data_IF_654678249523
#
_entry.id   IF_654678249523
#
_cell.length_a   1.000
_cell.length_b   1.000
_cell.length_c   1.000
_cell.angle_alpha   90.00
_cell.angle_beta   90.00
_cell.angle_gamma   90.00
#
_symmetry.space_group_name_H-M   'P 1'
#
loop_
_entity.id
_entity.type
_entity.pdbx_description
1 polymer ?
#
# COMPACT_ATOMS: atom_id res chain seq x y z
N UNK A 1 -12.10 -39.09 -21.45
CA UNK A 1 -11.44 -38.73 -22.64
C UNK A 1 -11.69 -39.56 -24.41
N UNK A 2 -11.80 -40.86 -24.05
CA UNK A 2 -12.21 -41.55 -25.12
C UNK A 2 -13.48 -40.78 -26.25
N UNK A 3 -14.86 -40.65 -24.65
CA UNK A 3 -15.82 -39.85 -25.58
C UNK A 3 -15.69 -38.32 -26.36
N UNK A 4 -14.89 -37.81 -25.73
CA UNK A 4 -14.24 -36.38 -26.49
C UNK A 4 -13.81 -36.84 -27.75
N UNK A 5 -12.81 -37.27 -27.96
CA UNK A 5 -12.10 -37.64 -29.03
C UNK A 5 -13.01 -38.62 -30.02
N UNK A 6 -14.65 -39.14 -29.35
CA UNK A 6 -15.08 -39.75 -30.39
C UNK A 6 -16.34 -38.42 -31.23
N UNK A 7 -15.65 -36.99 -30.99
CA UNK A 7 -16.46 -36.58 -31.42
C UNK A 7 -16.97 -35.85 -32.98
N UNK A 8 -17.86 -36.09 -33.57
CA UNK A 8 -17.88 -36.09 -35.25
C UNK A 8 -17.29 -35.32 -36.00
N UNK A 9 -17.12 -33.96 -35.56
CA UNK A 9 -15.61 -32.59 -35.86
C UNK A 9 -14.56 -32.93 -35.88
N UNK A 10 -14.16 -33.92 -35.44
CA UNK A 10 -12.59 -34.01 -35.20
C UNK A 10 -12.57 -34.71 -36.19
N UNK A 11 -11.46 -34.05 -36.58
CA UNK A 11 -11.08 -34.65 -38.08
C UNK A 11 -9.28 -35.39 -37.93
N UNK A 12 -8.70 -34.75 -36.91
CA UNK A 12 -7.27 -35.69 -36.70
C UNK A 12 -7.06 -35.51 -35.00
N UNK A 13 -6.56 -36.02 -34.46
CA UNK A 13 -5.95 -35.94 -32.79
C UNK A 13 -4.22 -35.41 -33.45
N UNK A 14 -3.85 -34.42 -32.54
CA UNK A 14 -2.71 -33.91 -32.53
C UNK A 14 -1.19 -34.42 -31.70
N UNK A 15 -2.14 -34.23 -30.70
CA UNK A 15 -2.13 -35.04 -29.39
C UNK A 15 -3.08 -35.72 -28.42
N UNK A 16 -2.49 -36.06 -26.83
CA UNK A 16 -3.82 -36.95 -26.27
C UNK A 16 -4.84 -35.82 -25.40
N UNK A 17 -4.36 -34.21 -25.94
CA UNK A 17 -4.79 -32.89 -25.03
C UNK A 17 -5.18 -32.15 -26.60
N UNK A 18 -4.87 -32.06 -27.63
CA UNK A 18 -5.24 -31.23 -28.43
C UNK A 18 -5.73 -32.37 -29.76
N UNK A 19 -6.65 -31.73 -30.59
CA UNK A 19 -7.40 -32.25 -31.88
C UNK A 19 -7.18 -31.07 -32.86
N UNK A 20 -7.27 -31.45 -34.37
CA UNK A 20 -8.09 -30.50 -35.24
C UNK A 20 -9.17 -31.02 -35.84
N UNK A 21 -10.09 -29.78 -35.65
CA UNK A 21 -11.51 -29.88 -36.41
C UNK A 21 -11.51 -30.27 -38.23
N UNK A 22 -12.73 -30.40 -38.39
CA UNK A 22 -13.25 -30.35 -39.91
C UNK A 22 -12.94 -29.06 -40.31
N UNK A 23 -12.93 -28.15 -39.78
CA UNK A 23 -12.91 -26.40 -40.13
C UNK A 23 -11.90 -25.87 -40.09
N UNK A 24 -10.62 -26.85 -39.75
CA UNK A 24 -9.52 -25.87 -39.84
C UNK A 24 -9.09 -25.57 -38.30
N UNK A 25 -10.13 -25.28 -37.26
CA UNK A 25 -9.67 -24.60 -35.71
C UNK A 25 -9.26 -26.30 -35.01
N UNK A 26 -7.61 -25.91 -34.53
CA UNK A 26 -7.04 -26.37 -33.19
C UNK A 26 -7.89 -26.21 -32.17
N UNK A 27 -7.70 -27.15 -31.28
CA UNK A 27 -8.99 -27.48 -29.89
C UNK A 27 -7.99 -27.73 -29.10
N UNK A 28 -7.39 -27.38 -27.41
CA UNK A 28 -6.86 -27.94 -26.42
C UNK A 28 -7.96 -28.58 -25.69
N UNK A 29 -7.95 -29.89 -25.21
CA UNK A 29 -9.31 -30.55 -24.42
C UNK A 29 -8.38 -30.10 -23.16
N UNK A 30 -9.12 -30.35 -22.06
CA UNK A 30 -8.67 -30.73 -20.50
C UNK A 30 -10.01 -31.43 -20.10
N UNK A 31 -9.45 -32.61 -19.16
CA UNK A 31 -10.30 -32.88 -18.20
C UNK A 31 -10.18 -33.14 -16.76
N UNK A 32 -10.94 -32.85 -16.37
CA UNK A 32 -11.13 -32.67 -14.87
C UNK A 32 -12.22 -33.33 -14.37
N UNK A 33 -11.72 -34.11 -12.79
CA UNK A 33 -12.71 -34.48 -12.04
C UNK A 33 -13.88 -33.19 -11.58
N UNK A 34 -15.31 -33.79 -11.72
CA UNK A 34 -16.42 -32.55 -11.29
C UNK A 34 -15.67 -31.72 -10.07
N UNK A 35 -14.82 -32.28 -9.28
CA UNK A 35 -14.88 -31.33 -8.11
C UNK A 35 -13.47 -30.53 -7.87
N UNK A 36 -12.76 -30.27 -9.39
CA UNK A 36 -11.59 -29.85 -9.37
C UNK A 36 -12.15 -28.78 -10.48
N UNK A 37 -12.96 -28.83 -10.62
CA UNK A 37 -13.48 -27.97 -12.48
C UNK A 37 -13.40 -26.19 -12.05
N UNK A 38 -13.47 -26.02 -11.02
CA UNK A 38 -13.59 -24.74 -9.98
C UNK A 38 -12.12 -23.92 -11.10
N UNK A 39 -10.89 -25.08 -9.80
CA UNK A 39 -9.40 -24.46 -10.36
C UNK A 39 -9.23 -25.15 -11.97
N UNK A 40 -9.64 -26.01 -12.51
CA UNK A 40 -9.01 -26.02 -13.88
C UNK A 40 -9.37 -25.00 -14.72
N UNK A 41 -11.13 -24.54 -14.83
CA UNK A 41 -11.00 -23.03 -15.29
C UNK A 41 -10.02 -21.91 -14.86
N UNK A 42 -10.44 -21.78 -13.55
CA UNK A 42 -9.37 -20.94 -13.23
C UNK A 42 -7.32 -20.67 -14.05
N UNK A 43 -7.05 -22.27 -14.19
CA UNK A 43 -5.75 -22.30 -14.77
C UNK A 43 -5.68 -22.45 -15.80
N UNK A 44 -6.83 -22.46 -16.80
CA UNK A 44 -6.83 -22.60 -17.92
C UNK A 44 -7.40 -21.66 -18.73
N UNK A 45 -8.15 -20.58 -17.88
CA UNK A 45 -8.69 -18.86 -18.84
C UNK A 45 -7.04 -18.55 -17.94
N UNK A 46 -6.51 -18.60 -16.94
CA UNK A 46 -4.58 -17.61 -17.24
C UNK A 46 -5.25 -16.44 -16.59
N UNK A 47 -4.24 -15.18 -17.73
CA UNK A 47 -2.98 -15.72 -18.35
C UNK A 47 -2.35 -16.75 -17.85
N UNK A 48 -1.09 -17.17 -18.84
CA UNK A 48 -0.03 -17.64 -18.13
C UNK A 48 0.67 -16.62 -16.49
N UNK A 49 1.10 -15.45 -17.55
CA UNK A 49 1.37 -14.49 -16.25
C UNK A 49 0.92 -14.40 -14.56
N UNK A 50 -0.99 -14.80 -14.69
CA UNK A 50 -1.55 -14.41 -13.50
C UNK A 50 -1.63 -15.59 -13.14
N UNK A 51 -1.34 -17.14 -14.07
CA UNK A 51 -1.02 -18.53 -13.01
C UNK A 51 0.10 -18.43 -12.37
N UNK A 52 1.45 -17.78 -13.04
CA UNK A 52 2.90 -17.78 -12.27
C UNK A 52 2.11 -16.89 -10.97
N UNK A 53 2.09 -15.81 -11.24
CA UNK A 53 1.56 -14.90 -10.04
C UNK A 53 0.60 -15.61 -9.24
N UNK A 54 -0.55 -16.02 -9.11
CA UNK A 54 -1.12 -16.69 -8.27
C UNK A 54 -0.11 -18.21 -7.53
N UNK A 55 0.81 -19.08 -8.34
CA UNK A 55 1.62 -20.03 -7.78
C UNK A 55 2.41 -19.34 -6.60
N UNK A 56 3.03 -18.58 -7.30
CA UNK A 56 4.15 -17.54 -6.12
C UNK A 56 3.43 -17.09 -4.98
N UNK A 57 1.83 -16.71 -4.91
CA UNK A 57 1.69 -16.49 -3.89
C UNK A 57 0.98 -17.21 -3.25
N UNK A 58 0.90 -18.57 -3.51
CA UNK A 58 0.29 -19.54 -2.72
C UNK A 58 1.81 -19.95 -2.01
N UNK A 59 2.74 -20.57 -2.59
CA UNK A 59 4.13 -21.00 -2.35
C UNK A 59 4.79 -19.78 -1.13
N UNK A 60 4.83 -18.36 -1.48
CA UNK A 60 4.65 -17.28 0.20
C UNK A 60 4.24 -17.76 1.03
N UNK A 61 3.09 -18.50 0.65
CA UNK A 61 2.10 -18.91 2.38
C UNK A 61 2.13 -20.51 2.76
N UNK A 62 3.43 -20.89 2.32
CA UNK A 62 3.32 -22.49 2.46
C UNK A 62 1.90 -23.64 1.57
N UNK A 63 1.23 -23.18 0.89
CA UNK A 63 0.52 -23.55 -0.29
C UNK A 63 1.14 -24.05 -1.56
N UNK A 64 0.33 -25.04 -2.47
CA UNK A 64 0.79 -25.37 -3.33
C UNK A 64 -0.63 -24.97 -4.51
N UNK A 65 -0.66 -24.59 -5.28
CA UNK A 65 -1.63 -24.38 -6.44
C UNK A 65 -1.59 -24.92 -7.44
N UNK A 66 -2.36 -26.06 -7.88
CA UNK A 66 -2.06 -26.55 -9.47
C UNK A 66 -3.67 -26.64 -10.04
N UNK A 67 -3.94 -27.19 -11.09
CA UNK A 67 -5.06 -27.36 -11.92
C UNK A 67 -5.88 -28.19 -11.16
N UNK A 68 -6.13 -29.28 -10.18
CA UNK A 68 -6.39 -29.71 -8.99
C UNK A 68 -7.30 -29.38 -8.10
N UNK A 69 -6.95 -28.23 -7.37
CA UNK A 69 -6.89 -27.95 -6.06
C UNK A 69 -5.53 -26.98 -5.92
N UNK A 70 -5.66 -26.72 -4.86
CA UNK A 70 -4.75 -25.62 -2.91
C UNK A 70 -4.80 -26.89 -2.17
N UNK A 71 -3.10 -27.09 -2.45
CA UNK A 71 -2.64 -28.00 -0.82
C UNK A 71 -2.12 -27.07 -0.40
N UNK A 72 -2.59 -27.60 1.09
CA UNK A 72 -2.17 -27.21 2.14
C UNK A 72 -1.92 -28.50 3.37
N UNK A 73 -0.24 -28.31 2.95
CA UNK A 73 0.22 -29.17 4.22
C UNK A 73 -0.11 -30.86 3.26
N UNK A 74 -0.67 -31.60 3.99
CA UNK A 74 -1.32 -32.67 3.17
C UNK A 74 -2.75 -32.62 3.12
N UNK A 75 -3.90 -31.64 3.07
CA UNK A 75 -4.75 -31.58 2.72
C UNK A 75 -5.12 -30.54 1.32
N UNK A 76 -5.96 -31.50 0.38
CA UNK A 76 -6.13 -31.06 -0.76
C UNK A 76 -7.46 -30.13 -0.85
N UNK A 77 -7.46 -29.00 -1.13
CA UNK A 77 -8.66 -28.18 -1.05
C UNK A 77 -9.04 -28.36 -2.68
N UNK A 78 -10.19 -29.20 -3.05
CA UNK A 78 -10.71 -28.86 -4.29
C UNK A 78 -11.93 -27.97 -4.48
N UNK A 79 -12.27 -27.28 -5.58
CA UNK A 79 -13.01 -26.43 -6.08
C UNK A 79 -14.22 -26.95 -6.67
N UNK A 80 -15.43 -27.16 -6.68
CA UNK A 80 -16.36 -27.48 -7.99
C UNK A 80 -17.15 -26.53 -8.88
N UNK A 81 -16.87 -25.17 -8.37
CA UNK A 81 -17.03 -24.00 -9.07
C UNK A 81 -16.00 -22.88 -9.17
N UNK A 82 -15.64 -22.10 -10.34
CA UNK A 82 -14.91 -21.12 -10.33
C UNK A 82 -15.23 -20.20 -8.91
N UNK A 83 -16.56 -19.96 -8.36
CA UNK A 83 -16.81 -19.22 -7.24
C UNK A 83 -16.64 -19.68 -6.21
N UNK A 84 -16.33 -21.08 -5.98
CA UNK A 84 -16.15 -21.69 -4.84
C UNK A 84 -14.47 -21.45 -4.81
N UNK A 85 -13.74 -21.54 -5.80
CA UNK A 85 -12.27 -21.29 -6.27
C UNK A 85 -12.19 -19.42 -5.43
N UNK A 86 -12.28 -18.88 -6.01
CA UNK A 86 -12.53 -17.27 -6.25
C UNK A 86 -13.12 -16.92 -4.62
N UNK A 87 -13.83 -18.03 -4.09
CA UNK A 87 -14.61 -17.43 -2.08
C UNK A 87 -13.03 -17.85 -1.64
N UNK A 88 -12.34 -19.07 -2.11
CA UNK A 88 -11.65 -19.60 -1.14
C UNK A 88 -10.27 -18.89 -1.18
N UNK A 89 -9.97 -18.12 -2.50
CA UNK A 89 -8.90 -17.20 -2.75
C UNK A 89 -9.24 -16.05 -1.98
N UNK A 90 -10.19 -15.61 -1.90
CA UNK A 90 -10.76 -14.29 -1.11
C UNK A 90 -10.68 -14.79 0.83
N UNK A 91 -10.83 -15.86 1.12
CA UNK A 91 -10.91 -16.43 2.31
C UNK A 91 -9.45 -16.25 2.43
N UNK A 92 -8.41 -16.98 1.96
CA UNK A 92 -6.91 -16.56 2.22
C UNK A 92 -6.86 -15.51 2.25
N UNK A 93 -7.21 -14.66 1.71
CA UNK A 93 -7.18 -13.12 1.35
C UNK A 93 -7.58 -12.09 2.22
N UNK A 94 -7.74 -12.94 3.61
CA UNK A 94 -8.10 -12.49 4.93
C UNK A 94 -7.46 -11.88 5.90
N UNK A 95 -6.14 -11.55 5.63
CA UNK A 95 -5.44 -10.06 6.55
C UNK A 95 -6.08 -9.10 6.26
N UNK A 96 -7.42 -8.79 6.82
CA UNK A 96 -8.38 -7.98 6.42
C UNK A 96 -7.59 -6.14 6.23
N UNK A 97 -7.59 -5.34 5.21
CA UNK A 97 -6.61 -4.49 5.42
C UNK A 97 -7.52 -3.48 6.69
N UNK A 98 -6.87 -3.46 7.28
CA UNK A 98 -7.52 -2.18 8.24
C UNK A 98 -7.35 -1.06 7.86
N UNK A 99 -8.39 -0.08 7.56
CA UNK A 99 -9.02 1.54 7.39
C UNK A 99 -8.85 2.40 8.52
N UNK A 100 -7.68 3.18 8.20
CA UNK A 100 -7.93 5.05 9.07
C UNK A 100 -8.37 5.83 7.99
N UNK A 101 -9.50 6.03 8.44
CA UNK A 101 -9.70 7.47 7.42
C UNK A 101 -9.31 8.92 8.38
N UNK A 102 -8.07 8.91 7.77
CA UNK A 102 -7.31 10.28 7.36
C UNK A 102 -7.47 11.16 6.43
N UNK A 103 -7.27 12.39 6.02
CA UNK A 103 -7.34 13.15 5.25
C UNK A 103 -6.09 14.39 5.47
N UNK A 104 -5.35 14.11 4.01
CA UNK A 104 -5.00 15.57 3.89
C UNK A 104 -5.11 16.89 3.28
N UNK A 105 -4.74 17.75 4.39
CA UNK A 105 -5.55 19.30 4.95
C UNK A 105 -4.67 20.06 4.55
N UNK A 106 -4.80 21.26 3.45
CA UNK A 106 -3.71 22.26 3.47
C UNK A 106 -4.00 23.29 4.37
N UNK A 107 -2.92 23.97 4.49
CA UNK A 107 -2.66 24.69 5.39
C UNK A 107 -2.47 25.88 4.52
N UNK A 108 -3.47 26.76 5.31
CA UNK A 108 -3.66 28.29 4.63
C UNK A 108 -2.48 28.74 4.72
N UNK A 109 -1.84 30.38 4.43
CA UNK A 109 -0.71 31.20 4.46
C UNK A 109 -0.97 31.21 6.29
N UNK A 110 -2.21 31.69 6.55
CA UNK A 110 -2.62 31.86 8.13
C UNK A 110 -2.17 30.93 9.17
N UNK A 111 -1.94 29.49 8.65
CA UNK A 111 -2.09 28.78 9.13
C UNK A 111 -3.13 27.90 9.50
N UNK A 112 -4.36 28.47 9.83
CA UNK A 112 -5.74 27.20 9.48
C UNK A 112 -6.23 27.10 8.52
N UNK A 113 -7.28 25.88 8.68
CA UNK A 113 -7.65 25.13 7.61
C UNK A 113 -8.99 25.73 6.50
N UNK A 114 -9.12 25.09 5.24
CA UNK A 114 -10.31 25.30 4.88
C UNK A 114 -11.97 24.13 5.36
N UNK A 115 -11.41 23.12 5.76
CA UNK A 115 -11.85 22.21 6.46
C UNK A 115 -12.58 22.96 7.80
N UNK A 116 -13.83 22.70 7.99
CA UNK A 116 -14.50 22.84 9.39
C UNK A 116 -14.32 21.85 10.44
N UNK A 117 -14.10 22.43 11.75
CA UNK A 117 -14.10 21.49 13.09
C UNK A 117 -14.82 20.42 12.89
N UNK A 118 -16.25 20.76 12.26
CA UNK A 118 -17.15 19.57 12.26
C UNK A 118 -16.86 18.32 11.27
N UNK A 119 -16.23 18.67 10.22
CA UNK A 119 -15.46 17.62 9.21
C UNK A 119 -14.39 17.04 9.63
N UNK A 120 -13.16 18.08 10.34
CA UNK A 120 -12.21 17.09 11.16
C UNK A 120 -12.44 16.39 12.05
N UNK A 121 -13.82 16.39 12.86
CA UNK A 121 -14.11 15.50 13.84
C UNK A 121 -14.37 13.93 13.40
N UNK A 122 -14.58 13.67 11.95
CA UNK A 122 -14.95 12.80 11.54
C UNK A 122 -13.85 11.54 11.00
N UNK A 123 -12.75 12.80 10.78
CA UNK A 123 -11.53 11.81 10.52
C UNK A 123 -10.89 10.94 11.46
N UNK A 124 -10.05 9.76 11.44
CA UNK A 124 -9.40 9.75 12.72
C UNK A 124 -8.23 10.38 12.89
N UNK A 125 -7.79 10.57 12.08
CA UNK A 125 -6.26 11.80 12.20
C UNK A 125 -6.32 12.53 10.57
N UNK A 126 -5.44 13.58 10.73
CA UNK A 126 -5.77 14.58 9.63
C UNK A 126 -3.76 14.77 9.66
N UNK A 127 -3.36 14.58 8.39
CA UNK A 127 -1.89 15.31 7.67
C UNK A 127 -2.00 16.72 7.27
N UNK A 128 -1.41 17.21 7.74
CA UNK A 128 -1.41 18.79 7.64
C UNK A 128 -0.69 18.94 6.56
N UNK A 129 -0.37 20.02 5.80
CA UNK A 129 0.77 20.06 4.60
C UNK A 129 0.58 21.52 3.59
N UNK A 130 1.82 22.11 3.40
CA UNK A 130 2.47 23.13 3.14
C UNK A 130 2.68 23.02 1.23
N UNK A 131 1.25 23.85 0.95
CA UNK A 131 1.28 23.40 -0.76
C UNK A 131 1.02 24.81 -1.34
N UNK A 132 1.60 26.17 -0.47
CA UNK A 132 2.00 26.90 -0.94
C UNK A 132 2.54 28.35 -0.44
N UNK A 133 3.00 28.95 -1.05
CA UNK A 133 3.35 30.21 0.04
C UNK A 133 4.70 29.74 0.38
N UNK A 134 5.77 29.11 0.19
CA UNK A 134 6.78 29.05 0.45
C UNK A 134 7.73 29.48 0.98
N UNK A 135 8.08 30.71 0.03
CA UNK A 135 9.03 31.74 -0.28
C UNK A 135 8.60 32.94 1.29
N UNK A 136 7.89 32.40 2.16
CA UNK A 136 7.76 33.28 3.41
C UNK A 136 9.00 33.26 4.00
N UNK A 137 8.93 34.01 5.35
CA UNK A 137 10.06 34.38 6.19
C UNK A 137 10.10 33.30 6.78
N UNK A 138 11.20 33.13 7.93
CA UNK A 138 11.21 31.92 8.25
C UNK A 138 10.13 31.83 9.52
N UNK A 139 10.01 32.95 10.36
CA UNK A 139 9.19 33.37 11.05
C UNK A 139 7.71 33.22 10.75
N UNK A 140 7.31 33.55 9.49
CA UNK A 140 6.07 33.76 8.91
C UNK A 140 5.17 31.95 8.89
N UNK A 141 6.59 30.74 8.38
CA UNK A 141 6.10 29.93 7.95
C UNK A 141 6.62 28.73 9.07
N UNK A 142 7.51 29.11 10.16
CA UNK A 142 7.06 28.71 11.89
C UNK A 142 6.06 28.88 12.19
N UNK A 143 5.14 29.48 12.23
CA UNK A 143 3.59 30.45 12.86
C UNK A 143 3.16 30.01 11.93
N UNK A 144 2.93 29.55 10.79
CA UNK A 144 1.87 28.56 10.16
C UNK A 144 1.76 27.23 10.57
N UNK A 145 2.88 26.76 10.45
CA UNK A 145 3.30 24.82 10.59
C UNK A 145 2.54 24.94 12.22
N UNK A 146 3.03 25.81 12.92
CA UNK A 146 2.50 25.47 14.49
C UNK A 146 1.27 26.05 14.94
N UNK A 147 0.55 27.29 13.76
CA UNK A 147 -1.07 26.90 14.25
C UNK A 147 -2.00 26.09 13.28
N UNK A 148 -1.29 25.47 12.69
CA UNK A 148 -2.00 24.42 11.61
C UNK A 148 -1.98 23.23 12.64
N UNK A 149 -0.49 23.12 13.40
CA UNK A 149 -0.36 21.69 14.38
C UNK A 149 -1.29 21.75 15.79
N UNK A 150 -1.80 22.85 16.06
CA UNK A 150 -2.40 23.29 17.06
C UNK A 150 -3.59 22.58 16.99
N UNK A 151 -4.29 22.83 15.93
CA UNK A 151 -5.62 21.52 16.22
C UNK A 151 -5.05 20.25 16.56
N UNK A 152 -6.40 19.69 17.41
CA UNK A 152 -6.11 18.27 18.05
C UNK A 152 -6.15 17.56 16.77
N UNK A 153 -7.08 17.12 15.86
CA UNK A 153 -6.64 16.52 14.99
C UNK A 153 -5.90 16.38 13.33
N UNK A 154 -4.76 17.63 13.57
CA UNK A 154 -3.83 17.74 12.65
C UNK A 154 -2.24 17.13 13.23
N UNK A 155 -2.55 15.96 13.24
CA UNK A 155 -1.34 14.80 14.03
C UNK A 155 0.01 15.13 13.25
N UNK A 156 -0.45 14.70 12.15
CA UNK A 156 0.75 14.85 11.37
C UNK A 156 1.39 15.88 10.13
N UNK A 157 2.77 16.38 10.10
CA UNK A 157 3.09 17.31 9.64
C UNK A 157 3.69 17.00 8.10
N UNK A 158 2.83 16.63 7.15
CA UNK A 158 3.21 16.10 5.85
C UNK A 158 3.64 16.34 4.84
N UNK A 159 4.84 16.17 4.13
CA UNK A 159 6.12 16.16 3.66
C UNK A 159 6.46 17.74 4.01
N UNK A 160 7.38 17.80 5.25
CA UNK A 160 7.32 18.86 6.03
C UNK A 160 8.13 20.17 5.04
N UNK A 161 8.75 20.05 4.64
CA UNK A 161 9.70 20.92 3.83
C UNK A 161 9.26 21.62 2.54
N UNK A 162 8.04 20.55 2.57
CA UNK A 162 7.66 20.55 0.96
C UNK A 162 8.41 20.58 -0.54
N UNK A 163 9.82 20.37 0.00
CA UNK A 163 10.67 20.06 -1.48
C UNK A 163 10.45 19.47 -2.57
N UNK A 164 10.72 19.28 -3.27
CA UNK A 164 10.67 18.44 -5.05
C UNK A 164 12.27 18.71 -5.36
N UNK A 165 12.49 17.06 -5.44
CA UNK A 165 14.36 17.53 -5.63
C UNK A 165 14.34 18.06 -6.86
N UNK A 166 15.03 18.96 -7.18
CA UNK A 166 15.58 19.44 -8.57
C UNK A 166 14.65 20.85 -9.07
N UNK A 167 13.22 20.23 -8.15
CA UNK A 167 12.49 21.46 -8.40
C UNK A 167 12.07 22.41 -7.85
N UNK A 168 12.08 22.43 -6.52
CA UNK A 168 11.57 23.49 -5.19
C UNK A 168 12.47 22.74 -4.27
N UNK A 169 12.77 23.96 -3.62
CA UNK A 169 13.79 23.82 -2.68
C UNK A 169 13.30 23.80 -1.07
N UNK A 170 13.43 23.41 0.02
CA UNK A 170 12.97 23.41 1.51
C UNK A 170 12.58 24.71 1.98
N UNK A 171 10.90 24.77 2.69
CA UNK A 171 10.42 25.84 2.76
C UNK A 171 11.53 26.27 4.17
N UNK A 172 11.92 27.51 4.57
CA UNK A 172 12.47 27.51 5.80
C UNK A 172 11.49 27.90 6.83
N UNK A 173 12.00 27.67 7.68
CA UNK A 173 11.09 27.85 9.38
C UNK A 173 12.48 27.34 10.26
N UNK A 174 12.21 27.42 11.47
CA UNK A 174 12.50 27.13 12.89
C UNK A 174 12.31 26.23 13.23
N UNK A 175 12.96 25.20 12.63
CA UNK A 175 13.02 23.72 12.97
C UNK A 175 13.07 23.10 14.24
N UNK A 176 13.85 24.13 15.49
CA UNK A 176 13.83 23.96 16.57
C UNK A 176 12.67 23.93 17.62
N UNK A 177 12.16 25.13 17.05
CA UNK A 177 10.90 25.42 17.65
C UNK A 177 9.71 24.34 17.09
N UNK A 178 9.68 23.90 15.75
CA UNK A 178 8.58 23.11 15.39
C UNK A 178 8.94 21.88 16.12
N UNK A 179 9.78 21.08 16.08
CA UNK A 179 10.61 20.10 16.92
C UNK A 179 9.84 20.02 17.76
N UNK A 180 10.29 20.82 18.65
CA UNK A 180 9.77 21.17 20.39
C UNK A 180 8.26 21.44 20.31
N UNK A 181 7.61 21.98 19.52
CA UNK A 181 5.72 21.42 19.88
C UNK A 181 5.54 20.61 19.28
N UNK A 182 6.53 20.04 18.34
CA UNK A 182 5.45 18.50 18.00
C UNK A 182 5.60 17.18 19.44
N UNK A 183 7.03 17.69 19.78
CA UNK A 183 7.31 16.45 21.24
C UNK A 183 6.30 16.90 22.17
N UNK A 184 6.14 18.48 22.76
CA UNK A 184 5.13 18.82 23.55
C UNK A 184 3.92 18.51 23.34
N UNK A 185 3.15 18.55 21.85
CA UNK A 185 2.15 18.01 21.69
C UNK A 185 1.65 16.56 20.71
N UNK A 186 2.46 15.56 21.07
CA UNK A 186 2.41 14.58 20.17
C UNK A 186 2.24 14.50 19.06
N UNK A 187 2.69 15.36 18.39
CA UNK A 187 2.81 15.34 16.80
C UNK A 187 3.97 14.73 16.18
N UNK A 188 3.79 14.06 14.85
CA UNK A 188 4.28 13.19 14.27
C UNK A 188 4.77 13.98 12.77
N UNK A 189 6.11 13.46 12.54
CA UNK A 189 6.72 13.76 11.14
C UNK A 189 6.71 12.85 10.34
N UNK A 190 6.08 13.50 9.27
CA UNK A 190 6.51 12.72 8.05
C UNK A 190 7.49 12.32 7.31
N UNK A 191 7.97 11.23 7.05
CA UNK A 191 9.25 10.78 5.80
C UNK A 191 8.42 10.70 4.62
N UNK A 192 8.05 11.13 3.55
CA UNK A 192 7.55 10.97 2.31
C UNK A 192 8.35 10.23 1.46
N UNK A 193 7.80 8.67 0.85
CA UNK A 193 8.69 7.58 0.77
C UNK A 193 8.79 8.12 -1.03
N UNK A 194 7.78 9.57 -1.53
CA UNK A 194 7.82 9.37 -3.21
C UNK A 194 9.28 9.91 -3.24
N UNK A 195 9.84 9.09 -4.53
CA UNK A 195 11.16 9.68 -4.97
C UNK A 195 11.24 11.12 -5.30
N UNK A 196 10.81 12.08 -5.85
CA UNK A 196 11.01 12.81 -6.07
C UNK A 196 10.39 14.26 -5.01
N UNK A 197 10.36 13.86 -3.57
CA UNK A 197 10.32 13.91 -2.44
C UNK A 197 11.59 13.70 -1.16
N UNK A 198 10.78 12.63 -0.90
CA UNK A 198 12.49 12.22 0.12
C UNK A 198 12.09 12.89 1.50
N UNK A 199 10.95 13.51 1.70
CA UNK A 199 10.75 14.19 2.36
C UNK A 199 10.12 14.11 4.17
N UNK A 200 10.58 13.71 5.33
CA UNK A 200 11.65 15.10 5.47
C UNK A 200 13.44 14.29 5.54
N UNK A 201 14.29 15.64 4.71
CA UNK A 201 15.32 15.04 4.78
C UNK A 201 16.59 14.89 5.78
N UNK A 202 17.46 13.71 5.23
CA UNK A 202 17.94 13.05 6.55
C UNK A 202 18.84 13.80 7.43
N UNK A 203 19.05 14.97 7.32
CA UNK A 203 19.57 15.67 8.14
C UNK A 203 18.67 16.48 9.01
N UNK A 204 17.25 17.23 8.75
CA UNK A 204 16.34 17.48 9.40
C UNK A 204 15.59 15.73 10.65
N UNK A 205 15.99 14.68 9.57
CA UNK A 205 15.02 13.36 10.53
C UNK A 205 16.10 13.16 12.16
N UNK A 206 17.44 13.54 11.51
CA UNK A 206 18.60 12.96 12.33
C UNK A 206 18.34 13.94 13.54
N UNK A 207 17.91 15.54 12.99
CA UNK A 207 17.86 16.65 14.11
C UNK A 207 16.46 16.63 15.30
N UNK A 208 15.21 16.21 14.23
CA UNK A 208 14.20 15.82 15.19
C UNK A 208 14.25 14.77 15.46
N UNK A 209 14.56 13.27 15.47
CA UNK A 209 15.40 12.50 16.40
C UNK A 209 15.98 12.74 17.74
N UNK A 210 16.74 13.69 17.24
CA UNK A 210 17.86 14.23 18.92
C UNK A 210 16.90 14.99 19.48
N UNK A 211 15.84 15.35 18.92
CA UNK A 211 14.93 15.80 19.74
C UNK A 211 13.41 15.39 20.54
N UNK A 212 13.28 13.98 20.35
CA UNK A 212 12.66 12.48 20.54
C UNK A 212 11.04 13.32 19.95
N UNK A 213 10.85 13.47 18.44
CA UNK A 213 9.99 13.48 17.57
C UNK A 213 9.82 12.27 17.06
N UNK A 214 8.61 11.94 16.87
CA UNK A 214 8.41 10.40 16.31
C UNK A 214 8.09 10.52 14.89
N UNK A 215 8.46 9.60 13.84
CA UNK A 215 8.42 10.01 12.55
C UNK A 215 7.30 8.78 11.95
N UNK A 216 6.85 9.02 10.68
CA UNK A 216 5.80 8.04 10.04
C UNK A 216 6.20 8.32 8.64
N UNK A 217 6.12 7.20 7.99
CA UNK A 217 6.65 6.70 6.88
C UNK A 217 5.24 6.67 5.95
N UNK A 218 5.21 7.13 4.76
CA UNK A 218 4.21 7.14 3.54
C UNK A 218 4.81 6.99 2.38
N UNK A 219 3.99 6.72 1.49
CA UNK A 219 4.38 6.71 0.33
C UNK A 219 3.62 7.41 -0.73
N UNK A 220 2.90 8.57 -0.04
CA UNK A 220 2.06 9.87 -1.43
C UNK A 220 1.58 9.22 -2.29
N UNK A 221 0.78 7.79 -2.13
CA UNK A 221 0.56 6.94 -3.36
C UNK A 221 -0.80 7.56 -3.95
N UNK A 222 -0.88 7.73 -5.36
CA UNK A 222 -1.78 8.32 -5.97
C UNK A 222 -2.21 7.25 -7.34
N UNK A 223 -1.27 5.98 -7.09
CA UNK A 223 -1.88 4.22 -7.91
C UNK A 223 -0.81 3.23 -7.02
N UNK A 224 -1.52 2.12 -7.10
CA UNK A 224 -1.69 1.28 -6.31
C UNK A 224 0.35 0.50 -6.17
N UNK A 225 1.12 0.77 -7.56
CA UNK A 225 2.85 0.44 -7.83
C UNK A 225 3.39 1.34 -7.02
N UNK A 226 2.75 2.70 -6.53
CA UNK A 226 3.44 3.58 -6.01
C UNK A 226 3.91 2.94 -4.85
N UNK A 227 3.31 2.08 -3.99
CA UNK A 227 3.04 1.48 -2.52
C UNK A 227 4.91 0.76 -2.36
N UNK A 228 5.13 0.28 -3.73
CA UNK A 228 6.47 -0.05 -3.94
C UNK A 228 7.57 0.99 -3.17
N UNK A 229 7.47 2.55 -3.45
CA UNK A 229 8.08 3.57 -2.87
C UNK A 229 8.69 3.41 -1.30
N UNK A 230 8.01 2.39 -0.69
CA UNK A 230 8.27 2.44 0.80
C UNK A 230 10.01 2.30 1.37
N UNK A 231 10.14 1.20 0.74
CA UNK A 231 11.62 0.96 0.47
C UNK A 231 12.80 2.49 0.73
N UNK A 232 11.83 3.52 0.08
CA UNK A 232 12.91 4.39 -0.36
C UNK A 232 12.68 5.81 1.01
N UNK A 233 12.18 5.77 1.61
CA UNK A 233 11.10 6.26 3.07
C UNK A 233 11.71 5.59 4.16
N UNK A 234 11.71 4.18 3.86
CA UNK A 234 12.54 3.87 4.68
C UNK A 234 14.05 3.63 4.95
N UNK A 235 14.85 4.12 3.73
CA UNK A 235 16.25 4.35 3.33
C UNK A 235 16.69 5.58 3.65
N UNK A 236 15.58 6.61 3.53
CA UNK A 236 16.29 8.01 4.07
C UNK A 236 15.83 8.07 5.43
N UNK A 237 14.99 7.59 6.20
CA UNK A 237 14.85 7.50 8.11
C UNK A 237 16.11 6.63 8.15
N UNK A 238 16.81 5.78 7.63
CA UNK A 238 18.28 5.01 7.97
C UNK A 238 18.68 6.14 7.74
N UNK A 239 19.45 6.76 6.85
CA UNK A 239 19.95 7.72 6.62
C UNK A 239 20.16 9.11 7.83
N UNK A 240 19.04 9.24 8.14
CA UNK A 240 18.82 9.84 9.35
C UNK A 240 18.85 9.40 10.85
N UNK A 241 19.48 8.18 10.97
CA UNK A 241 19.75 7.03 11.81
C UNK A 241 18.63 6.69 12.89
N UNK A 242 17.57 7.04 12.06
CA UNK A 242 16.10 6.49 12.71
C UNK A 242 16.21 4.59 12.61
N UNK A 243 15.97 4.39 14.04
CA UNK A 243 15.54 3.06 14.71
C UNK A 243 13.65 2.16 14.81
N UNK A 244 13.79 1.35 14.54
CA UNK A 244 12.38 0.82 14.79
C UNK A 244 11.54 1.49 15.53
N UNK A 245 12.01 1.92 16.52
CA UNK A 245 11.23 2.82 18.13
C UNK A 245 11.47 4.16 17.53
N UNK A 246 11.34 4.27 16.66
CA UNK A 246 11.12 6.15 16.46
C UNK A 246 10.42 6.47 15.21
N UNK A 247 9.71 4.99 14.60
CA UNK A 247 8.93 5.08 13.78
C UNK A 247 7.49 4.57 13.92
N UNK A 248 6.70 5.14 13.97
CA UNK A 248 5.09 4.46 14.19
C UNK A 248 4.72 3.39 13.66
N UNK A 249 4.93 3.64 12.17
CA UNK A 249 4.57 2.31 10.97
C UNK A 249 4.68 1.11 12.01
N UNK A 250 5.87 0.67 12.67
CA UNK A 250 6.43 -0.19 13.32
C UNK A 250 5.72 -0.81 14.47
N UNK A 251 4.25 -0.26 15.38
CA UNK A 251 3.56 -0.12 15.97
C UNK A 251 2.86 -1.54 15.96
N UNK A 252 2.30 -2.23 16.79
CA UNK A 252 1.06 -3.29 16.28
C UNK A 252 0.00 -2.40 16.05
N UNK A 253 -0.86 -2.93 15.68
CA UNK A 253 -2.61 -2.07 15.04
C UNK A 253 -3.38 -1.69 15.96
N UNK A 254 -3.18 -1.84 17.49
CA UNK A 254 -3.65 -1.43 18.39
C UNK A 254 -2.89 -0.41 19.00
N UNK A 255 -1.54 -0.21 19.27
CA UNK A 255 -0.88 0.73 19.40
C UNK A 255 -0.67 1.85 18.51
N UNK A 256 -1.11 1.34 16.97
CA UNK A 256 -1.10 2.50 16.07
C UNK A 256 -2.19 2.94 16.16
N UNK A 257 -3.69 2.65 16.74
CA UNK A 257 -4.63 3.16 16.57
C UNK A 257 -5.21 4.47 17.56
N UNK A 258 -3.99 3.68 18.90
CA UNK A 258 -4.09 4.55 20.34
C UNK A 258 -3.11 6.41 19.88
N UNK A 259 -1.79 5.85 18.75
CA UNK A 259 -1.26 7.29 18.08
C UNK A 259 -2.14 8.11 17.49
N UNK A 260 -2.98 8.03 16.77
CA UNK A 260 -3.84 8.04 15.48
C UNK A 260 -4.95 8.31 15.11
N UNK A 261 -5.57 7.77 16.52
CA UNK A 261 -7.10 7.84 16.71
C UNK A 261 -7.99 8.44 18.10
#
# INVERSE_FOLDING_TARGET
>A
MEYALAYPQIDSVITRSQVKLKNDLEVDLKISDPDDWGSMLQHFTGSKMHNIRLRTLAKERGLSLSEDGILEKEKLHRFKTETDFQSYEKSVKNRGIKLLIGLEVDIRPEGDFALSDKLMATLDYAIVSNHSAFDNTVAKNTERIITALSHPKALILGHPTGRIINHRQSLSADWEKVFAFCVKNHKLMEVNAYPDRLDLPDDLIKTALGKGVKLIINTDSHKAEQMNHMKYGVWQARKGYAMKRDVVNSLTWQNLQTVLK
#
